data_IF_873243129787
#
_entry.id   IF_873243129787
#
_cell.length_a   1.000
_cell.length_b   1.000
_cell.length_c   1.000
_cell.angle_alpha   90.00
_cell.angle_beta   90.00
_cell.angle_gamma   90.00
#
_symmetry.space_group_name_H-M   'P 1'
#
loop_
_entity.id
_entity.type
_entity.pdbx_description
1 polymer ?
#
# COMPACT_ATOMS: atom_id res chain seq x y z
N UNK A 1 -3.56 15.47 -1.79
CA UNK A 1 -3.36 14.26 -0.81
C UNK A 1 -1.69 13.81 -0.85
N UNK A 2 -1.47 13.45 0.34
CA UNK A 2 0.17 12.81 0.84
C UNK A 2 -0.05 11.20 1.05
N UNK A 3 0.84 10.60 0.45
CA UNK A 3 0.76 9.16 0.87
C UNK A 3 2.51 8.34 1.86
N UNK A 4 1.78 7.85 2.31
CA UNK A 4 2.71 7.06 3.07
C UNK A 4 2.98 5.43 3.10
N UNK A 5 4.22 4.99 2.93
CA UNK A 5 4.28 3.95 2.57
C UNK A 5 5.13 3.61 4.56
N UNK A 6 4.33 2.77 5.08
CA UNK A 6 5.10 2.33 6.80
C UNK A 6 5.78 0.91 5.61
N UNK A 7 7.55 0.83 6.10
CA UNK A 7 8.08 -0.27 6.09
C UNK A 7 9.07 -0.39 6.43
N UNK A 8 8.18 -0.17 7.97
CA UNK A 8 9.18 -0.68 9.32
C UNK A 8 8.91 -2.32 9.59
N UNK A 9 9.22 -2.53 10.63
CA UNK A 9 9.26 -3.88 11.83
C UNK A 9 10.74 -4.64 11.43
N UNK A 10 10.67 -5.51 12.52
CA UNK A 10 11.72 -6.29 12.16
C UNK A 10 11.87 -7.41 11.50
N UNK A 11 10.78 -7.65 10.67
CA UNK A 11 10.76 -9.04 9.82
C UNK A 11 11.22 -10.24 10.57
N UNK A 12 10.93 -10.36 12.37
CA UNK A 12 11.92 -11.74 12.70
C UNK A 12 11.17 -13.41 12.03
N UNK A 13 9.73 -13.05 11.56
CA UNK A 13 8.93 -13.72 11.45
C UNK A 13 9.54 -14.93 9.92
N UNK A 14 10.69 -13.73 9.25
CA UNK A 14 10.97 -14.01 7.86
C UNK A 14 12.33 -14.66 7.65
N UNK A 15 12.61 -14.60 9.33
CA UNK A 15 13.99 -15.26 9.47
C UNK A 15 14.40 -16.34 9.01
N UNK A 16 15.89 -16.85 7.98
CA UNK A 16 17.37 -15.91 8.42
C UNK A 16 17.15 -14.91 7.20
N UNK A 17 15.67 -14.76 5.96
CA UNK A 17 16.10 -13.99 5.31
C UNK A 17 16.09 -12.56 5.10
N UNK A 18 15.45 -11.89 6.54
CA UNK A 18 15.17 -10.20 6.86
C UNK A 18 16.39 -10.04 8.18
N UNK A 19 17.72 -11.11 8.15
CA UNK A 19 19.14 -10.97 8.93
C UNK A 19 19.65 -9.27 8.75
N UNK A 20 19.54 -9.25 7.61
CA UNK A 20 20.07 -8.03 7.07
C UNK A 20 19.66 -7.09 6.20
N UNK A 21 18.15 -7.39 5.83
CA UNK A 21 17.58 -6.55 4.83
C UNK A 21 16.42 -6.34 5.15
N UNK A 22 15.53 -5.35 5.00
CA UNK A 22 14.34 -4.98 5.34
C UNK A 22 13.29 -6.06 4.19
N UNK A 23 12.19 -6.60 4.50
CA UNK A 23 10.77 -7.55 4.73
C UNK A 23 10.97 -6.61 2.89
N UNK A 24 10.30 -5.84 2.81
CA UNK A 24 9.88 -5.18 1.51
C UNK A 24 11.04 -4.91 0.03
N UNK A 25 12.47 -5.13 0.91
CA UNK A 25 13.61 -4.79 -0.05
C UNK A 25 13.85 -6.65 -0.68
N UNK A 26 12.72 -7.37 0.09
CA UNK A 26 12.46 -9.22 -0.78
C UNK A 26 12.35 -8.82 -2.11
N UNK A 27 12.68 -9.93 -3.01
CA UNK A 27 11.81 -10.02 -4.22
C UNK A 27 10.53 -10.80 -4.07
N UNK A 28 9.54 -9.50 -4.84
CA UNK A 28 8.67 -10.74 -4.91
C UNK A 28 8.22 -11.27 -6.66
N UNK A 29 8.76 -11.86 -7.24
CA UNK A 29 8.75 -12.53 -8.81
C UNK A 29 9.90 -11.25 -9.23
N UNK A 30 9.70 -10.44 -9.92
CA UNK A 30 10.92 -9.78 -10.63
C UNK A 30 11.09 -8.49 -10.14
N UNK A 31 10.73 -8.09 -8.92
CA UNK A 31 10.70 -6.57 -8.86
C UNK A 31 11.09 -6.69 -7.12
N UNK A 32 11.41 -5.68 -6.11
CA UNK A 32 11.32 -5.42 -5.16
C UNK A 32 9.98 -5.16 -4.21
N UNK A 33 9.41 -6.01 -3.00
CA UNK A 33 8.28 -6.05 -2.77
C UNK A 33 7.70 -4.30 -2.39
N UNK A 34 8.45 -3.57 -2.11
CA UNK A 34 8.24 -1.97 -2.02
C UNK A 34 7.54 -1.31 -3.33
N UNK A 35 7.97 -2.29 -4.32
CA UNK A 35 7.09 -1.32 -5.74
C UNK A 35 5.61 -1.71 -5.51
N UNK A 36 5.35 -2.71 -5.04
CA UNK A 36 3.84 -3.15 -5.35
C UNK A 36 3.04 -1.92 -4.28
N UNK A 37 3.13 -2.01 -3.25
CA UNK A 37 2.31 -0.63 -2.29
C UNK A 37 2.76 0.59 -2.92
N UNK A 38 3.84 0.77 -3.35
CA UNK A 38 4.14 1.82 -4.46
C UNK A 38 3.43 2.02 -5.79
N UNK A 39 3.01 1.74 -5.98
CA UNK A 39 2.07 1.54 -7.67
C UNK A 39 0.56 1.41 -6.72
N UNK A 40 0.21 1.10 -5.77
CA UNK A 40 -1.17 1.50 -5.52
C UNK A 40 -1.45 3.18 -5.01
N UNK A 41 -0.23 3.34 -4.20
CA UNK A 41 -0.41 5.17 -4.13
C UNK A 41 -0.76 5.66 -5.75
N UNK A 42 0.56 5.28 -6.78
CA UNK A 42 0.73 6.07 -8.04
C UNK A 42 -0.43 5.63 -8.74
N UNK A 43 -1.59 4.91 -8.20
CA UNK A 43 -2.87 4.19 -9.23
C UNK A 43 -4.05 5.35 -8.48
N UNK A 44 -3.62 5.64 -7.49
CA UNK A 44 -4.59 6.68 -6.87
C UNK A 44 -3.93 8.09 -7.37
N UNK A 45 -3.23 8.18 -7.91
CA UNK A 45 -2.95 9.51 -8.21
C UNK A 45 -1.41 10.65 -7.62
N UNK A 46 -1.26 9.77 -6.45
CA UNK A 46 -0.56 10.61 -5.46
C UNK A 46 0.54 10.50 -5.54
N UNK A 47 1.42 11.03 -5.51
CA UNK A 47 2.58 11.99 -5.86
C UNK A 47 3.90 11.52 -4.76
N UNK A 48 3.59 12.92 -4.21
CA UNK A 48 3.85 12.69 -2.67
C UNK A 48 4.09 12.13 -1.76
N UNK A 49 4.87 11.12 -1.71
CA UNK A 49 5.03 9.76 -0.84
C UNK A 49 6.31 9.75 0.34
N UNK A 50 6.26 9.31 1.34
CA UNK A 50 6.82 9.59 2.61
C UNK A 50 6.82 7.94 2.92
N UNK A 51 8.58 7.39 2.58
CA UNK A 51 8.97 5.85 3.36
C UNK A 51 8.84 6.10 4.79
N UNK A 52 8.13 5.39 5.72
CA UNK A 52 8.94 5.09 6.86
C UNK A 52 9.11 4.08 7.27
N UNK A 53 10.62 4.18 7.16
CA UNK A 53 11.39 2.50 7.74
C UNK A 53 12.69 2.93 8.98
N UNK A 54 13.28 1.72 9.14
CA UNK A 54 13.41 1.48 10.73
C UNK A 54 15.29 2.70 10.08
N UNK A 55 16.26 2.86 10.89
CA UNK A 55 17.18 3.72 10.90
C UNK A 55 18.16 2.79 9.98
N UNK A 56 18.20 1.26 9.84
CA UNK A 56 19.10 0.76 9.66
C UNK A 56 19.02 0.35 8.14
N UNK A 57 17.13 0.55 7.43
CA UNK A 57 17.32 0.07 6.29
C UNK A 57 16.83 1.22 5.21
N UNK A 58 16.64 2.57 5.72
CA UNK A 58 16.23 3.72 5.44
C UNK A 58 17.42 4.03 4.02
N UNK A 59 18.41 3.90 4.31
CA UNK A 59 19.57 3.99 3.14
C UNK A 59 19.35 3.14 1.96
N UNK A 60 18.83 2.02 2.16
CA UNK A 60 18.86 0.69 1.26
C UNK A 60 17.44 1.44 0.34
N UNK A 61 16.36 1.94 1.10
CA UNK A 61 15.38 2.41 0.01
C UNK A 61 15.38 4.06 -0.72
N UNK A 62 16.50 4.67 0.12
CA UNK A 62 17.08 5.85 -0.50
C UNK A 62 18.03 5.28 -1.67
N UNK A 63 18.76 3.86 -1.82
CA UNK A 63 19.63 3.78 -2.54
C UNK A 63 18.82 3.11 -3.60
N UNK A 64 17.74 2.31 -3.06
CA UNK A 64 16.96 1.93 -4.47
C UNK A 64 16.12 2.77 -5.61
N UNK A 65 15.35 3.25 -4.44
CA UNK A 65 13.84 4.84 -5.15
C UNK A 65 14.82 6.16 -5.19
N UNK A 66 15.79 6.12 -4.79
CA UNK A 66 16.46 8.02 -5.15
C UNK A 66 15.18 9.02 -4.39
N UNK A 67 15.16 9.75 -5.31
CA UNK A 67 14.02 10.80 -4.80
C UNK A 67 12.71 11.10 -5.56
N UNK A 68 12.14 9.18 -6.19
CA UNK A 68 11.51 9.36 -6.96
C UNK A 68 11.18 9.69 -7.80
N UNK A 69 11.96 10.57 -8.53
CA UNK A 69 11.81 11.55 -10.09
C UNK A 69 11.88 10.78 -10.74
N UNK A 70 12.73 9.66 -10.96
CA UNK A 70 12.66 8.61 -12.14
C UNK A 70 11.30 7.72 -12.95
N UNK A 71 10.22 7.96 -11.54
CA UNK A 71 8.72 7.23 -11.36
C UNK A 71 7.64 8.96 -11.83
N UNK A 72 8.01 9.70 -11.87
CA UNK A 72 7.68 11.05 -11.70
C UNK A 72 6.94 11.18 -9.98
N UNK A 73 7.37 11.05 -9.21
CA UNK A 73 7.13 11.11 -8.05
C UNK A 73 7.89 11.91 -6.83
N UNK A 74 7.56 12.35 -5.91
CA UNK A 74 8.72 13.04 -5.03
C UNK A 74 8.50 12.11 -3.46
N UNK A 75 9.57 11.64 -3.66
CA UNK A 75 10.19 10.73 -2.30
C UNK A 75 10.80 11.31 -1.34
N UNK A 76 10.18 11.01 -0.29
CA UNK A 76 10.78 11.47 1.27
C UNK A 76 11.22 10.50 2.32
N UNK A 77 12.36 10.50 3.01
CA UNK A 77 12.07 9.10 3.90
C UNK A 77 11.97 9.89 5.40
N UNK A 78 11.83 8.81 5.86
CA UNK A 78 11.02 9.03 7.96
C UNK A 78 12.12 8.04 8.89
N UNK A 79 12.35 8.01 9.30
CA UNK A 79 13.01 7.03 10.56
C UNK A 79 11.39 6.63 11.48
N UNK A 80 10.83 5.72 11.85
CA UNK A 80 10.37 4.98 12.96
C UNK A 80 11.41 4.04 13.74
N UNK A 81 11.71 5.02 15.22
CA UNK A 81 12.40 4.61 16.26
C UNK A 81 12.44 3.59 16.98
N UNK A 82 11.11 3.15 17.05
CA UNK A 82 10.33 1.79 17.78
C UNK A 82 9.32 1.60 16.83
N UNK A 83 9.22 0.11 16.83
CA UNK A 83 7.74 -0.03 16.32
C UNK A 83 6.41 -0.30 17.30
N UNK A 84 6.29 0.89 17.69
CA UNK A 84 5.01 1.42 18.76
C UNK A 84 3.73 1.13 17.84
N UNK A 85 3.25 0.47 17.03
CA UNK A 85 2.20 0.28 15.87
C UNK A 85 2.11 1.09 14.91
N UNK A 86 1.02 0.96 14.29
CA UNK A 86 0.66 1.53 12.95
C UNK A 86 0.27 3.14 12.73
N UNK A 87 -0.51 3.44 13.50
CA UNK A 87 -0.50 4.75 13.90
C UNK A 87 0.44 5.89 14.06
N UNK A 88 1.36 5.18 14.73
CA UNK A 88 2.40 5.81 14.61
C UNK A 88 3.20 6.48 13.50
N UNK A 89 2.62 6.18 12.45
CA UNK A 89 3.56 6.57 11.18
C UNK A 89 2.56 8.25 10.91
N UNK A 90 1.64 8.35 11.33
CA UNK A 90 0.70 9.15 11.39
C UNK A 90 1.58 11.04 12.06
N UNK A 91 2.12 10.27 13.25
CA UNK A 91 2.68 11.22 14.22
C UNK A 91 3.95 11.73 13.53
N UNK A 92 5.07 10.09 13.09
CA UNK A 92 6.06 10.87 12.77
C UNK A 92 5.76 11.60 10.81
N UNK A 93 4.80 11.23 10.42
CA UNK A 93 4.84 12.56 8.84
C UNK A 93 4.22 13.64 9.53
N UNK A 94 3.25 13.89 10.73
CA UNK A 94 2.68 14.94 10.63
C UNK A 94 3.07 16.31 9.35
N UNK A 95 4.66 16.99 9.94
CA UNK A 95 4.87 18.19 9.06
C UNK A 95 4.86 17.37 7.13
N UNK A 96 5.00 16.18 7.10
CA UNK A 96 4.82 16.02 6.13
C UNK A 96 3.49 16.17 5.39
N UNK A 97 2.75 15.53 5.75
CA UNK A 97 1.00 15.59 5.70
C UNK A 97 0.51 17.13 6.11
N UNK A 98 0.99 17.67 6.72
CA UNK A 98 0.50 18.75 6.82
C UNK A 98 -1.30 19.62 6.69
N UNK A 99 -1.47 20.46 6.35
CA UNK A 99 -2.89 20.23 6.04
C UNK A 99 -3.87 19.21 5.00
N UNK A 100 -2.67 18.38 4.53
CA UNK A 100 -3.27 17.59 3.08
C UNK A 100 -3.72 16.43 3.82
N UNK A 101 -5.14 15.68 2.93
CA UNK A 101 -5.44 13.96 3.24
C UNK A 101 -4.53 13.21 2.88
N UNK A 102 -4.56 12.08 3.78
CA UNK A 102 -3.51 11.12 3.75
C UNK A 102 -3.70 9.58 2.97
N UNK A 103 -3.31 9.11 2.56
CA UNK A 103 -2.87 7.71 2.08
C UNK A 103 -2.28 6.73 2.71
N UNK A 104 -1.93 5.84 3.52
CA UNK A 104 -0.91 5.14 4.23
C UNK A 104 -1.28 3.65 3.57
N UNK A 105 -0.19 2.86 3.28
CA UNK A 105 -0.43 1.59 2.56
C UNK A 105 1.01 0.86 3.71
N UNK A 106 0.76 -0.12 4.25
CA UNK A 106 1.60 -1.34 4.39
C UNK A 106 2.60 -1.82 3.39
N UNK A 107 4.11 -1.54 3.79
CA UNK A 107 5.18 -1.88 2.88
C UNK A 107 5.27 -3.03 2.15
N UNK A 108 4.39 -4.19 2.97
CA UNK A 108 4.60 -5.45 2.31
C UNK A 108 2.51 -6.32 2.16
N UNK A 109 1.81 -5.41 1.57
CA UNK A 109 1.16 -5.47 1.00
C UNK A 109 0.71 -5.73 -0.48
N UNK A 110 -0.32 -6.14 -0.97
CA UNK A 110 -0.17 -6.34 -1.98
C UNK A 110 -1.44 -6.30 -2.93
N UNK A 111 -1.85 -5.25 -3.56
CA UNK A 111 -2.30 -5.49 -4.28
C UNK A 111 -3.22 -5.93 -5.25
N UNK A 112 -3.94 -6.17 -6.47
CA UNK A 112 -4.15 -6.77 -7.66
C UNK A 112 -5.79 -6.82 -7.71
N UNK A 113 -5.98 -6.32 -8.72
CA UNK A 113 -7.61 -6.92 -9.21
C UNK A 113 -8.49 -5.35 -10.25
N UNK A 114 -9.26 -6.15 -11.29
CA UNK A 114 -9.62 -5.22 -11.92
C UNK A 114 -11.03 -4.14 -11.36
N UNK A 115 -10.83 -3.06 -11.43
CA UNK A 115 -11.38 -1.68 -11.15
C UNK A 115 -10.59 -1.22 -9.58
N UNK A 116 -9.29 -1.81 -9.09
CA UNK A 116 -9.04 -1.50 -8.19
C UNK A 116 -8.71 0.68 -8.40
N UNK A 117 -8.14 0.83 -9.42
CA UNK A 117 -8.34 2.40 -9.73
C UNK A 117 -9.94 2.97 -9.40
N UNK A 118 -10.43 2.62 -9.65
CA UNK A 118 -11.60 2.95 -9.36
C UNK A 118 -12.10 3.21 -7.57
N UNK A 119 -12.18 2.21 -7.48
CA UNK A 119 -11.57 2.26 -5.69
C UNK A 119 -11.02 3.02 -4.76
N UNK A 120 -9.76 3.21 -5.82
CA UNK A 120 -8.33 4.09 -4.82
C UNK A 120 -9.03 5.93 -5.13
N UNK A 121 -9.81 5.88 -6.64
CA UNK A 121 -10.25 7.12 -6.22
C UNK A 121 -11.50 7.78 -6.05
N UNK A 122 -12.59 6.54 -5.38
CA UNK A 122 -13.42 6.76 -4.33
C UNK A 122 -13.19 7.39 -3.41
N UNK A 123 -12.08 6.62 -2.68
CA UNK A 123 -11.37 6.67 -1.57
C UNK A 123 -10.43 8.15 -1.54
N UNK A 124 -9.84 8.61 -2.74
CA UNK A 124 -9.02 9.97 -2.55
C UNK A 124 -10.02 10.93 -2.40
N UNK A 125 -11.08 10.79 -3.50
CA UNK A 125 -12.67 11.85 -3.34
C UNK A 125 -13.11 12.06 -2.21
N UNK A 126 -13.47 11.02 -1.33
CA UNK A 126 -13.85 10.92 0.18
C UNK A 126 -13.10 11.94 1.30
N UNK A 127 -12.01 11.49 0.88
CA UNK A 127 -10.77 11.49 2.45
C UNK A 127 -10.25 13.42 1.71
N UNK A 128 -10.41 13.82 0.60
CA UNK A 128 -10.29 15.98 0.04
C UNK A 128 -11.62 16.34 -0.24
N UNK A 129 -12.32 15.56 0.30
CA UNK A 129 -13.73 16.19 0.76
C UNK A 129 -14.10 16.61 1.87
N UNK A 130 -13.10 15.73 2.88
CA UNK A 130 -13.60 16.10 4.34
C UNK A 130 -14.58 14.65 4.98
N UNK A 131 -14.59 13.50 4.39
CA UNK A 131 -15.70 12.36 4.34
C UNK A 131 -15.40 11.30 5.72
N UNK A 132 -14.22 11.63 6.40
CA UNK A 132 -13.26 10.36 7.12
C UNK A 132 -12.58 10.09 6.45
N UNK A 133 -12.86 8.61 6.84
CA UNK A 133 -12.17 7.54 6.94
C UNK A 133 -12.63 6.36 5.37
N UNK A 134 -11.65 5.66 4.99
CA UNK A 134 -11.78 4.96 4.10
C UNK A 134 -10.66 3.47 4.22
N UNK A 135 -11.16 2.45 4.71
CA UNK A 135 -10.75 1.19 4.83
C UNK A 135 -10.98 0.14 3.54
N UNK A 136 -10.43 -0.59 3.67
CA UNK A 136 -10.66 -1.60 2.45
C UNK A 136 -10.56 -3.16 2.94
N UNK A 137 -12.29 -3.68 3.23
CA UNK A 137 -12.20 -4.97 3.73
C UNK A 137 -12.39 -6.03 2.48
N UNK A 138 -11.75 -7.00 3.10
CA UNK A 138 -11.43 -8.40 2.02
C UNK A 138 -11.46 -9.37 3.18
N UNK A 139 -12.37 -10.52 2.60
CA UNK A 139 -12.75 -11.47 2.57
C UNK A 139 -11.49 -12.18 3.16
N UNK A 140 -11.31 -12.92 4.14
CA UNK A 140 -10.35 -14.19 4.25
C UNK A 140 -11.04 -15.51 5.92
N UNK A 141 -10.38 -16.54 5.67
CA UNK A 141 -10.87 -17.78 5.87
C UNK A 141 -10.37 -17.86 7.49
N UNK A 142 -9.06 -16.83 8.44
CA UNK A 142 -8.12 -16.78 9.28
C UNK A 142 -8.68 -15.89 9.96
N UNK A 143 -9.84 -14.92 10.25
CA UNK A 143 -9.89 -13.72 10.65
C UNK A 143 -9.45 -13.36 11.46
N UNK A 144 -8.93 -13.93 12.60
CA UNK A 144 -8.39 -14.03 14.19
C UNK A 144 -7.18 -13.16 13.93
N UNK A 145 -7.06 -13.48 13.16
CA UNK A 145 -5.35 -12.80 12.72
C UNK A 145 -5.20 -11.19 12.62
N UNK A 146 -6.50 -10.72 11.78
CA UNK A 146 -6.80 -9.35 11.73
C UNK A 146 -7.24 -8.34 12.15
N UNK A 147 -7.45 -6.97 11.75
CA UNK A 147 -8.52 -6.00 12.10
C UNK A 147 -9.61 -6.27 11.54
N UNK A 148 -11.06 -6.90 12.45
CA UNK A 148 -11.92 -7.47 12.06
C UNK A 148 -13.28 -6.52 11.05
N UNK A 149 -13.88 -5.81 10.60
CA UNK A 149 -14.98 -4.96 10.50
C UNK A 149 -16.60 -5.82 10.61
N UNK A 150 -17.76 -5.83 11.27
CA UNK A 150 -18.74 -6.35 11.54
C UNK A 150 -19.90 -5.31 10.18
N UNK A 151 -20.63 -5.90 9.67
CA UNK A 151 -21.97 -5.39 9.19
C UNK A 151 -23.12 -5.40 9.87
N UNK A 152 -23.81 -4.68 9.96
CA UNK A 152 -25.49 -4.47 9.64
C UNK A 152 -26.00 -5.29 8.36
N UNK A 153 -27.44 -5.29 8.58
CA UNK A 153 -28.31 -6.04 7.54
C UNK A 153 -28.34 -5.01 6.44
N UNK A 154 -27.64 -3.79 6.16
CA UNK A 154 -28.07 -3.10 5.17
C UNK A 154 -26.32 -2.55 4.54
N UNK A 155 -25.32 -3.75 5.35
CA UNK A 155 -23.96 -3.45 4.80
C UNK A 155 -23.40 -2.05 5.14
N UNK A 156 -24.07 -1.38 6.77
CA UNK A 156 -23.30 -0.58 7.09
C UNK A 156 -22.62 -1.00 8.58
N UNK A 157 -21.10 -0.61 8.74
CA UNK A 157 -20.28 -1.24 9.37
C UNK A 157 -20.57 -0.43 11.01
N UNK A 158 -21.20 -1.29 11.91
CA UNK A 158 -20.94 -1.28 13.24
C UNK A 158 -20.10 -1.82 14.12
N UNK A 159 -18.75 -2.12 13.91
CA UNK A 159 -17.88 -2.71 14.72
C UNK A 159 -16.96 -2.54 13.53
N UNK A 160 -15.36 -2.51 14.31
CA UNK A 160 -14.07 -2.77 13.97
C UNK A 160 -13.43 -3.54 15.20
N UNK A 161 -12.89 -4.37 15.33
CA UNK A 161 -12.18 -5.21 16.49
C UNK A 161 -10.81 -5.51 15.97
N UNK A 162 -8.88 -5.47 17.04
CA UNK A 162 -8.08 -5.82 16.60
C UNK A 162 -8.15 -7.03 17.13
N UNK A 163 -7.51 -8.45 16.41
CA UNK A 163 -7.49 -9.64 16.44
C UNK A 163 -8.30 -10.19 17.26
N UNK A 164 -9.79 -10.24 17.21
CA UNK A 164 -10.67 -10.70 18.26
C UNK A 164 -10.69 -12.11 18.26
N UNK A 165 -10.89 -12.72 19.63
CA UNK A 165 -10.72 -14.03 19.91
C UNK A 165 -12.08 -14.81 19.36
N UNK A 166 -13.05 -14.04 19.10
CA UNK A 166 -14.50 -14.89 18.40
C UNK A 166 -14.92 -13.66 17.60
N UNK A 167 -14.47 -13.69 16.15
CA UNK A 167 -14.57 -12.90 15.07
C UNK A 167 -15.89 -12.62 14.32
N UNK A 168 -16.80 -11.93 14.66
CA UNK A 168 -17.91 -11.42 14.49
C UNK A 168 -18.17 -11.48 12.93
N UNK A 169 -17.14 -11.46 11.62
CA UNK A 169 -17.29 -11.56 10.33
C UNK A 169 -15.98 -11.92 9.90
N UNK A 170 -15.85 -12.54 8.19
CA UNK A 170 -14.46 -12.81 8.04
C UNK A 170 -13.99 -12.01 6.99
N UNK A 171 -14.22 -10.78 7.06
CA UNK A 171 -13.91 -9.32 6.42
C UNK A 171 -12.84 -8.43 7.31
N UNK A 172 -11.80 -9.09 7.14
CA UNK A 172 -10.86 -7.99 7.82
C UNK A 172 -10.42 -6.73 7.06
N UNK A 173 -10.02 -6.18 7.87
CA UNK A 173 -9.29 -4.83 7.08
C UNK A 173 -8.04 -4.87 6.55
N UNK A 174 -7.47 -4.14 5.48
CA UNK A 174 -6.22 -4.75 4.30
C UNK A 174 -5.51 -3.49 4.98
N UNK A 175 -4.20 -3.70 4.36
CA UNK A 175 -3.51 -2.47 5.51
C UNK A 175 -2.90 -1.55 3.74
N UNK A 176 -4.49 -0.82 3.91
CA UNK A 176 -4.63 0.14 2.71
C UNK A 176 -5.60 1.37 3.09
N UNK A 177 -5.05 2.27 3.47
CA UNK A 177 -6.41 3.52 4.43
C UNK A 177 -6.36 4.68 3.79
N UNK A 178 -6.79 5.18 3.55
CA UNK A 178 -7.30 6.85 3.24
C UNK A 178 -8.10 7.53 4.51
N UNK A 179 -7.36 8.60 4.84
CA UNK A 179 -7.83 9.71 5.93
C UNK A 179 -8.24 11.05 5.55
N UNK A 180 -8.60 11.68 6.07
CA UNK A 180 -9.27 13.24 6.06
C UNK A 180 -7.95 13.44 6.70
N UNK A 181 -7.57 15.59 6.74
CA UNK A 181 -6.43 15.62 7.42
C UNK A 181 -6.69 15.40 9.50
N UNK A 182 -7.98 15.26 9.86
CA UNK A 182 -8.39 14.61 11.35
C UNK A 182 -7.42 13.82 11.90
N UNK A 183 -6.90 12.80 10.93
CA UNK A 183 -5.91 11.71 11.35
C UNK A 183 -4.78 12.18 12.22
N UNK A 184 -3.78 12.91 11.96
CA UNK A 184 -2.60 13.68 12.72
C UNK A 184 -3.01 13.68 14.21
N UNK A 185 -4.26 14.59 14.39
CA UNK A 185 -4.96 15.00 15.39
C UNK A 185 -5.17 13.47 16.38
N UNK A 186 -5.71 12.74 15.67
CA UNK A 186 -6.73 11.25 16.16
C UNK A 186 -5.22 10.70 16.47
N UNK A 187 -4.38 10.67 15.75
CA UNK A 187 -3.14 9.97 15.87
C UNK A 187 -2.19 10.01 17.07
N UNK A 188 -2.14 11.84 17.51
CA UNK A 188 -1.70 12.44 18.77
C UNK A 188 -2.27 11.95 20.17
N UNK A 189 -3.30 11.47 19.74
CA UNK A 189 -4.36 11.75 20.97
C UNK A 189 -4.66 10.49 21.55
N UNK A 190 -4.51 9.13 20.53
CA UNK A 190 -4.48 7.98 21.01
C UNK A 190 -3.52 7.64 21.83
N UNK A 191 -4.17 5.98 22.79
CA UNK A 191 -3.44 5.76 23.94
C UNK A 191 -2.88 3.92 23.15
N UNK A 192 -1.73 3.69 23.74
CA UNK A 192 -1.52 2.35 23.54
C UNK A 192 -2.58 1.52 24.42
N UNK A 193 -2.75 0.60 23.33
CA UNK A 193 -3.44 -0.70 23.46
C UNK A 193 -2.65 -1.63 24.62
N UNK A 194 -2.83 -2.79 25.48
CA UNK A 194 -2.51 -3.69 25.91
C UNK A 194 -1.19 -4.05 25.99
N UNK A 195 -0.86 -4.06 24.31
CA UNK A 195 0.28 -4.44 23.64
C UNK A 195 0.74 -3.28 23.60
N UNK A 196 0.76 -2.60 24.33
CA UNK A 196 1.37 -1.12 24.20
C UNK A 196 1.79 -0.53 22.60
N UNK A 197 1.13 -0.59 21.89
CA UNK A 197 0.92 -0.30 20.13
C UNK A 197 0.02 0.80 20.11
N UNK A 198 -0.08 1.72 19.55
CA UNK A 198 -0.66 2.55 18.75
C UNK A 198 -1.45 2.06 17.85
N UNK A 199 -2.34 1.47 17.85
CA UNK A 199 -3.70 0.30 16.70
C UNK A 199 -4.29 1.13 15.97
N UNK A 200 -4.14 0.93 14.53
CA UNK A 200 -4.83 1.56 13.52
C UNK A 200 -6.12 1.11 13.68
N UNK A 201 -6.63 -0.08 14.48
CA UNK A 201 -7.69 -0.44 14.48
C UNK A 201 -8.26 0.68 15.65
N UNK A 202 -8.02 1.35 16.57
CA UNK A 202 -8.22 2.41 17.45
C UNK A 202 -8.77 3.31 16.50
N UNK A 203 -7.62 3.81 16.26
CA UNK A 203 -7.93 5.31 14.68
C UNK A 203 -8.87 4.96 14.06
N UNK A 204 -8.97 3.68 13.61
CA UNK A 204 -10.32 3.38 12.79
C UNK A 204 -11.38 3.98 13.87
N UNK A 205 -11.89 3.47 14.86
CA UNK A 205 -13.06 3.24 15.90
C UNK A 205 -13.16 4.47 16.16
N UNK A 206 -12.41 5.54 16.73
CA UNK A 206 -12.93 7.09 16.25
C UNK A 206 -13.64 7.75 15.01
N UNK A 207 -13.41 7.05 14.14
CA UNK A 207 -13.48 7.54 12.67
C UNK A 207 -14.93 6.45 12.47
N UNK A 208 -15.54 5.54 13.10
CA UNK A 208 -16.83 4.86 13.15
C UNK A 208 -17.28 5.70 13.96
N UNK A 209 -17.18 5.76 15.77
CA UNK A 209 -17.91 6.75 16.74
C UNK A 209 -18.65 8.13 16.37
N UNK A 210 -17.73 8.57 15.21
CA UNK A 210 -17.79 10.00 14.42
C UNK A 210 -18.78 9.95 13.36
N UNK A 211 -19.08 8.58 12.90
CA UNK A 211 -20.07 8.34 11.42
C UNK A 211 -19.22 8.55 10.62
N UNK A 212 -18.00 8.60 10.51
CA UNK A 212 -16.94 9.02 9.14
C UNK A 212 -16.32 7.92 8.58
N UNK A 213 -16.69 6.91 9.32
CA UNK A 213 -15.57 5.54 8.52
C UNK A 213 -16.49 4.64 7.39
N UNK A 214 -15.65 4.82 6.10
CA UNK A 214 -16.12 4.14 5.13
C UNK A 214 -15.49 2.66 5.37
N UNK A 215 -15.94 1.81 4.19
CA UNK A 215 -15.30 0.85 4.37
C UNK A 215 -15.21 0.32 2.80
N UNK A 216 -14.67 0.00 1.71
CA UNK A 216 -14.59 -0.50 0.67
C UNK A 216 -14.50 -1.93 0.62
N UNK A 217 -15.78 -2.85 -0.15
CA UNK A 217 -14.89 -4.17 -0.24
C UNK A 217 -14.36 -4.73 -1.46
N UNK A 218 -13.44 -5.31 -1.17
CA UNK A 218 -12.81 -5.97 -2.41
C UNK A 218 -13.12 -6.96 -2.48
N UNK A 219 -14.16 -7.06 -3.48
CA UNK A 219 -15.01 -8.31 -3.78
C UNK A 219 -14.47 -9.28 -4.95
N UNK A 220 -14.93 -10.40 -5.66
CA UNK A 220 -14.58 -11.11 -6.37
C UNK A 220 -13.80 -10.35 -7.61
N UNK A 221 -12.46 -10.82 -8.02
CA UNK A 221 -11.38 -10.70 -9.01
C UNK A 221 -10.58 -9.55 -8.50
N UNK A 222 -10.79 -8.93 -7.04
CA UNK A 222 -9.23 -8.92 -6.33
C UNK A 222 -8.72 -9.72 -5.59
N UNK A 223 -7.27 -9.19 -5.77
CA UNK A 223 -6.57 -10.20 -4.68
C UNK A 223 -5.42 -9.21 -4.09
N UNK A 224 -6.01 -9.21 -2.97
CA UNK A 224 -4.85 -9.30 -1.64
C UNK A 224 -3.82 -10.17 -0.85
N UNK A 225 -2.60 -10.06 -0.83
CA UNK A 225 -2.14 -10.83 -0.26
C UNK A 225 -1.34 -10.00 1.07
N UNK A 226 -0.79 -10.66 1.90
CA UNK A 226 0.10 -9.99 3.10
C UNK A 226 1.07 -10.82 3.13
N UNK A 227 2.21 -10.12 3.06
CA UNK A 227 3.58 -11.43 2.59
C UNK A 227 4.21 -11.44 4.35
N UNK A 228 3.49 -11.58 5.33
CA UNK A 228 3.97 -11.73 6.33
C UNK A 228 4.87 -12.98 6.91
N UNK A 229 5.08 -14.24 6.01
CA UNK A 229 5.49 -15.42 6.52
C UNK A 229 6.22 -15.94 5.04
N UNK A 230 6.70 -17.02 5.19
CA UNK A 230 7.75 -17.55 4.26
C UNK A 230 6.69 -18.37 2.78
N UNK A 231 5.76 -18.99 3.17
CA UNK A 231 4.47 -19.49 2.89
C UNK A 231 4.08 -18.46 1.77
N UNK A 232 3.18 -17.53 2.66
CA UNK A 232 2.75 -16.23 1.90
C UNK A 232 3.73 -15.33 1.20
N UNK A 233 4.88 -15.01 1.42
CA UNK A 233 5.75 -14.93 0.09
C UNK A 233 5.85 -15.11 -0.67
N UNK A 234 5.82 -16.67 -1.20
CA UNK A 234 6.07 -17.89 -1.70
C UNK A 234 4.77 -17.89 -2.80
N UNK A 235 3.95 -17.69 -1.77
CA UNK A 235 2.38 -17.74 -3.11
C UNK A 235 2.47 -16.55 -3.43
N UNK A 236 2.72 -15.32 -3.04
CA UNK A 236 2.48 -13.73 -3.70
C UNK A 236 3.42 -13.90 -4.40
N UNK A 237 4.95 -14.40 -4.83
CA UNK A 237 5.54 -14.51 -6.30
C UNK A 237 5.09 -15.47 -7.24
N UNK A 238 4.56 -16.74 -6.66
CA UNK A 238 3.74 -17.62 -7.60
C UNK A 238 2.49 -16.44 -8.57
N UNK A 239 1.56 -15.51 -7.67
CA UNK A 239 0.62 -15.23 -8.11
C UNK A 239 1.08 -14.09 -8.70
N UNK A 240 1.61 -13.17 -8.59
CA UNK A 240 2.47 -12.42 -9.84
C UNK A 240 3.10 -13.00 -10.61
N UNK A 241 4.01 -14.18 -10.63
CA UNK A 241 4.03 -14.54 -12.17
C UNK A 241 3.42 -15.17 -12.73
N UNK A 242 2.16 -15.65 -12.10
CA UNK A 242 0.97 -16.03 -13.18
C UNK A 242 0.05 -15.27 -13.84
N UNK A 243 0.08 -14.23 -12.93
CA UNK A 243 -0.82 -13.05 -13.75
C UNK A 243 0.43 -12.09 -14.72
N UNK A 244 0.95 -11.78 -14.47
CA UNK A 244 1.98 -11.08 -15.42
C UNK A 244 2.18 -12.02 -16.30
N UNK A 245 2.42 -13.73 -16.49
CA UNK A 245 2.51 -14.45 -17.75
C UNK A 245 1.20 -14.84 -18.64
N UNK A 246 0.49 -14.80 -18.09
CA UNK A 246 -0.87 -15.04 -18.64
C UNK A 246 -1.73 -13.63 -19.03
N UNK A 247 -1.49 -12.77 -18.46
CA UNK A 247 -2.32 -11.33 -19.23
C UNK A 247 -1.25 -10.57 -19.73
N UNK A 248 0.37 -10.86 -19.85
CA UNK A 248 1.09 -10.26 -20.58
C UNK A 248 1.34 -8.89 -20.39
N UNK A 249 0.58 -8.51 -19.27
CA UNK A 249 1.03 -7.16 -18.24
C UNK A 249 1.84 -7.31 -17.30
N UNK A 250 2.64 -6.74 -16.81
CA UNK A 250 3.59 -6.51 -15.18
C UNK A 250 2.18 -5.85 -13.85
N UNK A 251 2.24 -6.47 -12.78
CA UNK A 251 2.05 -5.61 -11.68
C UNK A 251 2.77 -4.97 -11.45
N UNK A 252 2.54 -3.72 -10.93
CA UNK A 252 3.17 -2.58 -10.22
C UNK A 252 4.57 -2.50 -10.96
N UNK A 253 4.25 -1.74 -12.11
CA UNK A 253 5.50 -1.40 -13.19
C UNK A 253 5.42 -0.01 -12.96
N UNK A 254 6.39 0.28 -12.54
CA UNK A 254 6.28 2.17 -11.94
C UNK A 254 6.60 2.82 -13.10
N UNK A 255 7.43 2.45 -14.11
CA UNK A 255 7.68 3.33 -14.90
C UNK A 255 6.73 3.59 -15.85
N UNK A 256 5.54 2.26 -16.13
CA UNK A 256 4.51 2.21 -16.99
C UNK A 256 3.31 3.00 -16.28
N UNK A 257 3.32 2.98 -15.08
CA UNK A 257 2.45 3.58 -14.56
C UNK A 257 2.73 5.41 -14.13
N UNK A 258 3.68 5.66 -14.11
CA UNK A 258 4.52 6.99 -14.54
C UNK A 258 4.22 7.66 -15.85
N UNK A 259 4.62 6.87 -16.60
CA UNK A 259 4.08 7.00 -18.40
C UNK A 259 2.88 7.15 -18.65
N UNK A 260 2.23 6.38 -18.22
CA UNK A 260 0.77 6.45 -18.80
C UNK A 260 0.02 7.37 -18.34
N UNK A 261 0.43 7.94 -16.86
CA UNK A 261 0.18 9.10 -15.90
C UNK A 261 0.45 10.23 -16.55
N UNK A 262 1.14 10.63 -17.62
CA UNK A 262 2.34 11.34 -18.24
C UNK A 262 3.02 12.10 -17.05
N UNK A 263 3.44 11.23 -16.35
CA UNK A 263 4.69 12.09 -15.07
C UNK A 263 5.84 12.07 -15.58
N UNK A 264 6.01 11.40 -16.66
CA UNK A 264 7.67 11.25 -17.21
C UNK A 264 7.28 10.74 -18.77
N UNK A 265 8.05 11.22 -19.36
CA UNK A 265 8.43 11.27 -20.44
C UNK A 265 8.76 10.05 -21.61
N UNK A 266 8.59 9.77 -22.41
CA UNK A 266 8.97 8.52 -23.72
C UNK A 266 10.73 8.45 -23.42
N UNK A 267 11.08 9.75 -23.17
CA UNK A 267 12.40 9.52 -23.36
C UNK A 267 13.16 9.39 -21.77
N UNK A 268 12.29 9.50 -20.77
CA UNK A 268 13.05 9.28 -19.02
C UNK A 268 12.76 7.21 -19.24
N UNK A 269 11.53 6.54 -19.92
CA UNK A 269 11.56 5.43 -19.86
C UNK A 269 12.89 4.62 -20.86
N UNK A 270 12.86 5.42 -22.05
CA UNK A 270 13.95 5.28 -22.51
C UNK A 270 14.99 4.77 -21.81
N UNK A 271 15.61 5.66 -21.28
CA UNK A 271 17.05 5.76 -20.13
C UNK A 271 16.71 4.93 -18.97
N UNK A 272 15.90 4.39 -18.66
CA UNK A 272 15.49 3.38 -17.65
C UNK A 272 15.25 1.59 -18.86
N UNK A 273 14.83 1.92 -19.73
CA UNK A 273 15.40 0.73 -20.78
C UNK A 273 16.78 0.36 -21.23
N UNK A 274 17.47 1.23 -21.31
CA UNK A 274 19.20 0.99 -21.83
C UNK A 274 19.52 0.52 -20.71
N UNK A 275 19.41 0.66 -19.49
CA UNK A 275 19.93 0.11 -18.20
C UNK A 275 19.72 -1.48 -18.41
N UNK A 276 18.27 -1.92 -18.47
CA UNK A 276 17.66 -2.78 -18.27
C UNK A 276 17.56 -3.60 -19.23
N UNK A 277 17.46 -3.21 -20.59
CA UNK A 277 17.42 -4.01 -21.83
C UNK A 277 17.66 -5.26 -22.23
N UNK A 278 18.88 -5.92 -21.20
CA UNK A 278 19.31 -7.46 -21.26
C UNK A 278 18.15 -8.41 -20.22
N UNK A 279 17.28 -7.77 -19.84
CA UNK A 279 16.46 -8.38 -18.75
C UNK A 279 14.59 -8.36 -18.92
N UNK A 280 14.29 -9.26 -18.55
CA UNK A 280 12.77 -9.09 -19.17
C UNK A 280 11.95 -7.91 -18.49
N UNK A 281 12.34 -7.08 -17.21
CA UNK A 281 11.55 -5.98 -17.19
C UNK A 281 11.80 -4.75 -18.47
N UNK A 282 13.06 -4.66 -18.32
CA UNK A 282 13.47 -3.47 -19.72
C UNK A 282 12.44 -4.16 -20.71
N UNK A 283 12.92 -4.88 -21.55
CA UNK A 283 12.03 -5.85 -22.61
C UNK A 283 10.34 -5.28 -22.61
N UNK A 284 9.90 -4.87 -21.24
CA UNK A 284 8.01 -4.84 -21.21
C UNK A 284 8.19 -3.46 -21.04
N UNK A 285 9.28 -2.64 -20.26
CA UNK A 285 9.42 -1.35 -20.89
C UNK A 285 8.99 -0.79 -22.48
N UNK A 286 9.85 -1.56 -23.07
CA UNK A 286 10.28 -1.45 -24.91
C UNK A 286 8.82 -1.79 -25.54
N UNK A 287 8.44 -3.07 -24.99
CA UNK A 287 6.73 -3.38 -25.20
C UNK A 287 5.93 -1.90 -25.08
N UNK A 288 5.62 -1.64 -23.86
CA UNK A 288 4.95 -0.17 -23.64
C UNK A 288 4.68 0.94 -24.57
N UNK A 289 6.40 1.19 -24.70
CA UNK A 289 6.68 2.65 -25.90
C UNK A 289 6.78 2.08 -27.12
N UNK A 290 6.34 0.67 -27.91
CA UNK A 290 5.72 0.63 -28.68
C UNK A 290 4.01 0.83 -28.91
N UNK A 291 3.59 0.97 -27.70
CA UNK A 291 1.86 0.90 -28.05
C UNK A 291 1.34 -0.64 -27.87
N UNK A 292 2.29 -2.06 -27.73
CA UNK A 292 1.87 -3.11 -27.50
C UNK A 292 0.63 -3.56 -26.34
N UNK A 293 0.87 -2.83 -25.89
CA UNK A 293 -0.54 -3.02 -24.40
C UNK A 293 -1.51 -1.82 -24.59
N UNK A 294 -1.82 -0.62 -25.41
CA UNK A 294 -2.80 -0.02 -25.44
C UNK A 294 -4.27 -0.73 -25.65
N UNK A 295 -4.97 -0.70 -24.64
CA UNK A 295 -6.44 -1.46 -25.01
C UNK A 295 -6.78 -0.03 -25.54
N UNK A 296 -7.33 -0.95 -26.59
CA UNK A 296 -8.28 -0.38 -27.99
C UNK A 296 -9.75 0.11 -27.59
N UNK A 297 -10.08 -0.54 -26.65
CA UNK A 297 -11.53 -0.28 -26.51
C UNK A 297 -11.93 0.90 -25.34
N UNK A 298 -10.55 1.64 -24.99
CA UNK A 298 -10.52 2.85 -23.98
C UNK A 298 -10.40 4.01 -24.38
N UNK A 299 -9.94 4.00 -26.02
CA UNK A 299 -10.11 5.28 -26.72
C UNK A 299 -11.92 5.81 -27.28
#
# INVERSE_FOLDING_TARGET
MKGIILAGGSGTRLYPLTKVTSKQLLPVFDKPMIYYPMSVLMNAGIRDILIISTSQDTPRFENLLGDGSQFGVNLTYAIQPSPDGLAQAFIIGADFIGNDSVAMVLGDNIFAGHGLNKCLQTAVESAENGKGATVFGYYVDDPERFGIVEFDKNGKVISIEEKPEHPKSNYCVTGLYFYDNRVVEFAKNLKPSARGELEITDLNRIYLEDGSLNVELLGQGFTWLDTGTHESLVDATNFVKTVEQHQHRKIACLEEIAYLNGWITKDDVLKVYEVLKKNQYGQYLKDVLDGKYIDVLHN
#
